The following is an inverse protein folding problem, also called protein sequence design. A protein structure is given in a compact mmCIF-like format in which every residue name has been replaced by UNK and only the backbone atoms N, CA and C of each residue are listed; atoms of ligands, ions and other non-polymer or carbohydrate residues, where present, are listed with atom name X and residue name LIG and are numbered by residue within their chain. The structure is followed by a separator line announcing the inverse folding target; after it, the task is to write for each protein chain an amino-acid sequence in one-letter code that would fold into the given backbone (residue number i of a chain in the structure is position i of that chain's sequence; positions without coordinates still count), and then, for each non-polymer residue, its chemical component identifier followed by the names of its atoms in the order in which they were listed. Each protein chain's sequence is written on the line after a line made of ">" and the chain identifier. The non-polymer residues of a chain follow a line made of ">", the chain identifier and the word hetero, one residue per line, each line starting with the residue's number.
data_IF_719445833713
#
_entry.id   IF_719445833713
#
_cell.length_a   1.000
_cell.length_b   1.000
_cell.length_c   1.000
_cell.angle_alpha   90.00
_cell.angle_beta   90.00
_cell.angle_gamma   90.00
#
_symmetry.space_group_name_H-M   'P 1'
#
loop_
_entity.id
_entity.type
_entity.pdbx_description
1 polymer ?
#
# COMPACT_ATOMS: atom_id res chain seq x y z
N UNK A 1 -61.54 -63.74 -75.19
CA UNK A 1 -60.46 -63.02 -73.80
C UNK A 1 -60.77 -61.70 -74.28
N UNK A 2 -61.02 -61.10 -73.58
CA UNK A 2 -60.34 -59.17 -73.39
C UNK A 2 -60.19 -58.92 -72.23
N UNK A 3 -59.31 -58.02 -72.33
CA UNK A 3 -58.07 -57.94 -70.89
C UNK A 3 -58.51 -56.28 -71.10
N UNK A 4 -59.34 -55.71 -70.50
CA UNK A 4 -59.39 -53.98 -69.88
C UNK A 4 -58.23 -53.07 -69.24
N UNK A 5 -58.21 -52.59 -70.24
CA UNK A 5 -57.02 -51.64 -69.83
C UNK A 5 -57.40 -50.54 -69.03
N UNK A 6 -57.77 -50.01 -67.34
CA UNK A 6 -57.72 -49.34 -66.67
C UNK A 6 -57.29 -47.87 -66.28
N UNK A 7 -57.25 -47.05 -67.24
CA UNK A 7 -56.47 -45.67 -67.21
C UNK A 7 -56.88 -44.86 -65.61
N UNK A 8 -55.55 -44.95 -65.17
CA UNK A 8 -55.25 -44.21 -64.06
C UNK A 8 -56.00 -42.28 -64.20
N UNK A 9 -56.03 -41.74 -63.79
CA UNK A 9 -56.46 -40.55 -63.89
C UNK A 9 -55.87 -39.69 -62.33
N UNK A 10 -54.19 -39.02 -63.37
CA UNK A 10 -53.89 -38.25 -62.28
C UNK A 10 -54.21 -37.10 -61.52
N UNK A 11 -54.51 -37.16 -60.31
CA UNK A 11 -55.14 -35.89 -59.74
C UNK A 11 -54.43 -35.00 -59.52
N UNK A 12 -54.20 -33.78 -60.53
CA UNK A 12 -53.64 -32.28 -60.16
C UNK A 12 -53.96 -32.03 -58.44
N UNK A 13 -52.79 -31.40 -57.78
CA UNK A 13 -53.23 -31.20 -56.78
C UNK A 13 -53.80 -29.46 -56.64
N UNK A 14 -54.93 -29.77 -55.97
CA UNK A 14 -55.72 -28.37 -55.82
C UNK A 14 -55.06 -27.66 -54.10
N UNK A 15 -54.22 -26.21 -55.00
CA UNK A 15 -53.55 -25.40 -54.07
C UNK A 15 -54.74 -24.67 -53.53
N UNK A 16 -55.04 -25.03 -51.86
CA UNK A 16 -56.45 -24.22 -51.56
C UNK A 16 -55.63 -22.87 -51.18
N UNK A 17 -56.53 -22.11 -51.14
CA UNK A 17 -56.03 -20.01 -50.60
C UNK A 17 -55.28 -20.47 -49.94
N UNK A 18 -54.90 -20.52 -48.37
CA UNK A 18 -54.47 -21.40 -47.40
C UNK A 18 -53.16 -21.36 -47.73
N UNK A 19 -52.68 -22.48 -48.77
CA UNK A 19 -51.08 -23.01 -49.00
C UNK A 19 -50.40 -21.68 -49.72
N UNK A 20 -51.03 -21.11 -50.67
CA UNK A 20 -50.82 -20.03 -51.53
C UNK A 20 -50.45 -18.47 -50.39
N UNK A 21 -51.26 -18.29 -49.16
CA UNK A 21 -50.91 -17.09 -48.07
C UNK A 21 -49.84 -17.91 -47.02
N UNK A 22 -49.62 -19.07 -47.44
CA UNK A 22 -47.99 -19.61 -46.45
C UNK A 22 -47.19 -19.53 -47.59
N UNK A 23 -47.05 -19.65 -48.66
CA UNK A 23 -46.21 -19.62 -49.63
C UNK A 23 -45.99 -18.16 -49.58
N UNK A 24 -46.81 -17.22 -49.82
CA UNK A 24 -46.64 -15.66 -49.89
C UNK A 24 -45.87 -15.07 -48.28
N UNK A 25 -46.34 -16.32 -47.30
CA UNK A 25 -45.53 -15.45 -45.89
C UNK A 25 -44.02 -16.21 -45.79
N UNK A 26 -43.81 -17.03 -46.69
CA UNK A 26 -42.71 -17.53 -46.72
C UNK A 26 -41.67 -17.10 -47.54
N UNK A 27 -42.36 -16.66 -49.07
CA UNK A 27 -41.53 -15.60 -49.71
C UNK A 27 -41.33 -14.73 -49.23
N UNK A 28 -41.66 -14.01 -48.48
CA UNK A 28 -41.65 -12.39 -47.80
C UNK A 28 -40.88 -13.22 -46.53
N UNK A 29 -40.62 -13.67 -45.88
CA UNK A 29 -39.37 -14.27 -45.18
C UNK A 29 -37.68 -14.23 -46.05
N UNK A 30 -37.88 -15.28 -46.79
CA UNK A 30 -37.00 -15.23 -47.87
C UNK A 30 -36.50 -13.37 -48.57
N UNK A 31 -37.20 -12.82 -48.78
CA UNK A 31 -36.71 -11.28 -49.22
C UNK A 31 -36.08 -10.96 -48.09
N UNK A 32 -37.00 -10.44 -47.03
CA UNK A 32 -36.17 -9.96 -45.57
C UNK A 32 -35.73 -10.65 -45.07
N UNK A 33 -35.00 -12.12 -45.49
CA UNK A 33 -33.88 -12.24 -44.52
C UNK A 33 -32.70 -12.65 -45.83
N UNK A 34 -32.84 -11.90 -47.14
CA UNK A 34 -32.20 -12.33 -48.24
C UNK A 34 -30.51 -11.74 -48.01
N UNK A 35 -30.16 -12.75 -48.37
CA UNK A 35 -28.04 -12.76 -47.97
C UNK A 35 -27.39 -10.50 -48.14
N UNK A 36 -28.09 -9.88 -47.08
CA UNK A 36 -27.48 -8.77 -46.90
C UNK A 36 -25.95 -9.06 -47.25
N UNK A 37 -25.48 -8.34 -48.49
CA UNK A 37 -24.25 -8.57 -49.09
C UNK A 37 -23.18 -8.74 -47.47
N UNK A 38 -22.02 -9.15 -46.84
CA UNK A 38 -21.74 -8.88 -45.73
C UNK A 38 -20.33 -7.51 -46.54
N UNK A 39 -20.82 -6.48 -46.12
CA UNK A 39 -20.03 -5.68 -46.31
C UNK A 39 -18.51 -5.95 -45.71
N UNK A 40 -17.31 -6.34 -46.36
CA UNK A 40 -16.16 -6.82 -46.11
C UNK A 40 -15.80 -5.46 -45.54
N UNK A 41 -15.87 -5.17 -44.33
CA UNK A 41 -15.53 -3.90 -43.27
C UNK A 41 -14.15 -5.08 -42.88
N UNK A 42 -12.85 -4.36 -43.51
CA UNK A 42 -11.64 -5.03 -43.37
C UNK A 42 -11.69 -4.22 -41.58
N UNK A 43 -12.11 -4.54 -40.89
CA UNK A 43 -12.05 -4.26 -39.38
C UNK A 43 -10.75 -4.84 -38.72
N UNK A 44 -9.84 -3.64 -39.16
CA UNK A 44 -8.16 -3.39 -38.66
C UNK A 44 -8.19 -3.46 -37.23
N UNK A 45 -7.87 -4.44 -36.74
CA UNK A 45 -7.53 -4.30 -34.91
C UNK A 45 -7.18 -3.10 -34.46
N UNK A 46 -7.92 -2.04 -33.89
CA UNK A 46 -7.66 -1.26 -33.31
C UNK A 46 -6.01 -0.83 -33.32
N UNK A 47 -5.29 0.03 -33.32
CA UNK A 47 -3.57 0.01 -32.86
C UNK A 47 -3.60 0.65 -31.28
N UNK A 48 -3.23 -0.38 -30.67
CA UNK A 48 -3.42 0.47 -29.02
C UNK A 48 -2.28 1.38 -28.93
N UNK A 49 -2.45 2.74 -28.28
CA UNK A 49 -1.23 3.58 -28.23
C UNK A 49 -1.08 3.82 -26.70
N UNK A 50 0.08 3.64 -25.75
CA UNK A 50 -0.20 4.02 -24.85
C UNK A 50 0.71 5.57 -24.75
N UNK A 51 -0.74 6.22 -23.97
CA UNK A 51 0.00 7.82 -23.72
C UNK A 51 0.59 8.36 -22.47
N UNK A 52 1.21 9.27 -22.05
CA UNK A 52 1.63 9.31 -20.56
C UNK A 52 0.82 10.95 -20.15
N UNK A 53 0.62 10.90 -18.88
CA UNK A 53 -0.05 11.51 -18.31
C UNK A 53 0.42 12.96 -18.32
N UNK A 54 -0.23 14.39 -19.19
CA UNK A 54 0.73 15.04 -19.24
C UNK A 54 1.89 15.90 -20.01
N UNK A 55 2.20 14.94 -21.31
CA UNK A 55 2.91 14.34 -22.42
C UNK A 55 2.13 14.67 -23.40
N UNK A 56 2.44 14.61 -24.46
CA UNK A 56 2.20 14.93 -26.11
C UNK A 56 2.12 13.17 -26.80
N UNK A 57 1.01 12.62 -27.63
CA UNK A 57 0.70 11.54 -28.30
C UNK A 57 1.12 11.97 -29.37
N UNK A 58 0.98 10.96 -30.73
CA UNK A 58 1.04 11.08 -31.97
C UNK A 58 0.15 10.07 -32.27
N UNK A 59 -0.92 10.03 -32.84
CA UNK A 59 -1.80 8.91 -33.52
C UNK A 59 -1.63 8.88 -35.22
N UNK A 60 -0.21 8.36 -35.44
CA UNK A 60 0.05 7.97 -36.77
C UNK A 60 -0.93 7.56 -37.92
N UNK A 61 -0.96 8.73 -39.18
CA UNK A 61 -2.26 8.55 -40.06
C UNK A 61 -0.85 8.12 -41.39
N UNK A 62 -0.85 7.17 -42.01
CA UNK A 62 -0.61 6.35 -42.75
C UNK A 62 -1.09 6.02 -44.87
N UNK A 63 -1.25 7.51 -45.38
CA UNK A 63 -1.93 6.92 -46.98
C UNK A 63 -1.81 6.08 -47.38
N UNK A 64 -2.53 5.95 -48.60
CA UNK A 64 -2.44 4.71 -49.45
C UNK A 64 -1.28 5.00 -50.54
N UNK A 65 -0.48 4.53 -50.96
CA UNK A 65 0.46 4.93 -52.08
C UNK A 65 -0.06 5.15 -53.46
N UNK A 66 0.21 6.32 -54.19
CA UNK A 66 -0.61 6.92 -54.98
C UNK A 66 -1.82 7.73 -55.16
N UNK A 67 -2.41 7.29 -53.55
CA UNK A 67 -4.32 8.26 -53.87
C UNK A 67 -4.11 9.56 -53.14
N UNK A 68 -4.47 10.71 -54.23
CA UNK A 68 -5.25 11.73 -53.56
C UNK A 68 -5.89 12.06 -52.49
N UNK A 69 -5.66 12.24 -51.49
CA UNK A 69 -7.21 12.33 -50.51
C UNK A 69 -7.58 13.76 -50.32
N UNK A 70 -8.88 13.89 -50.85
CA UNK A 70 -10.13 14.83 -51.02
C UNK A 70 -10.00 14.91 -49.67
N UNK A 71 -10.65 14.02 -48.13
CA UNK A 71 -10.53 14.97 -46.90
C UNK A 71 -10.16 13.61 -46.14
N UNK A 72 -9.79 14.11 -44.63
CA UNK A 72 -9.44 13.31 -43.56
C UNK A 72 -10.58 13.86 -42.23
N UNK A 73 -11.39 12.97 -41.87
CA UNK A 73 -12.20 13.32 -40.59
C UNK A 73 -11.78 12.28 -39.25
N UNK A 74 -11.13 13.31 -38.39
CA UNK A 74 -10.63 12.30 -37.28
C UNK A 74 -12.43 12.93 -36.54
N UNK A 75 -12.04 11.40 -35.56
CA UNK A 75 -13.28 11.11 -34.45
C UNK A 75 -12.75 10.68 -33.00
N UNK A 76 -13.50 11.51 -32.53
CA UNK A 76 -12.97 10.50 -30.69
C UNK A 76 -14.44 10.21 -30.11
N UNK A 77 -14.50 8.89 -29.77
CA UNK A 77 -15.50 8.24 -29.02
C UNK A 77 -16.68 8.71 -30.05
N UNK A 78 -16.75 8.24 -31.61
CA UNK A 78 -17.47 8.10 -32.77
C UNK A 78 -18.16 9.45 -32.78
N UNK A 79 -17.62 10.68 -32.02
CA UNK A 79 -17.82 12.07 -32.68
C UNK A 79 -16.86 12.63 -33.30
N UNK A 80 -16.69 13.12 -34.23
CA UNK A 80 -16.01 14.49 -34.95
C UNK A 80 -15.28 15.15 -34.32
N UNK A 81 -14.47 15.22 -34.04
CA UNK A 81 -13.37 16.23 -33.37
C UNK A 81 -12.52 17.06 -34.56
N UNK A 82 -12.45 16.89 -35.41
CA UNK A 82 -11.41 17.64 -36.47
C UNK A 82 -11.76 16.78 -38.15
N UNK A 83 -12.16 17.97 -38.89
CA UNK A 83 -12.26 17.90 -40.55
C UNK A 83 -10.88 18.96 -41.28
N UNK A 84 -10.25 17.64 -41.65
CA UNK A 84 -8.94 18.40 -42.86
C UNK A 84 -9.55 18.32 -44.23
N UNK A 85 -9.14 19.36 -45.06
CA UNK A 85 -9.03 19.16 -46.47
C UNK A 85 -7.89 19.53 -46.95
N UNK A 86 -6.83 18.61 -47.09
CA UNK A 86 -5.72 18.68 -47.82
C UNK A 86 -5.16 19.10 -49.03
N UNK A 87 -4.66 20.38 -49.34
CA UNK A 87 -4.72 20.93 -50.77
C UNK A 87 -3.01 21.21 -51.06
N UNK A 88 -2.83 20.52 -52.37
CA UNK A 88 -1.50 20.83 -53.27
C UNK A 88 -0.97 22.50 -53.25
N UNK A 89 -1.54 23.13 -53.45
CA UNK A 89 -1.41 24.51 -54.29
C UNK A 89 -1.87 25.33 -52.81
N UNK A 90 -1.88 25.08 -51.81
CA UNK A 90 -2.73 26.23 -50.59
C UNK A 90 -2.07 25.46 -49.44
N UNK A 91 -2.28 25.99 -48.23
CA UNK A 91 -2.50 25.82 -46.51
C UNK A 91 -3.42 24.96 -46.95
N UNK A 92 -3.56 23.94 -45.76
CA UNK A 92 -4.52 22.57 -45.69
C UNK A 92 -5.43 23.72 -44.68
N UNK A 93 -6.66 23.48 -45.62
CA UNK A 93 -8.04 23.59 -43.93
C UNK A 93 -8.25 22.81 -43.32
N UNK A 94 -7.98 23.22 -41.70
CA UNK A 94 -8.31 22.59 -40.63
C UNK A 94 -9.34 22.92 -39.85
N UNK A 95 -10.45 22.55 -40.18
CA UNK A 95 -11.78 22.72 -39.28
C UNK A 95 -11.94 21.77 -37.93
N UNK A 96 -11.83 22.60 -36.52
CA UNK A 96 -11.84 21.80 -35.36
C UNK A 96 -13.80 21.94 -35.10
N UNK A 97 -13.77 20.84 -34.41
CA UNK A 97 -15.40 20.99 -34.12
C UNK A 97 -15.21 20.40 -32.66
N UNK A 98 -14.19 20.24 -32.12
CA UNK A 98 -14.21 20.16 -30.20
C UNK A 98 -13.87 21.23 -30.09
N UNK A 99 -14.23 22.31 -29.06
CA UNK A 99 -13.54 23.44 -28.82
C UNK A 99 -12.72 23.19 -27.65
N UNK A 100 -13.13 22.28 -26.81
CA UNK A 100 -12.26 21.58 -25.44
C UNK A 100 -10.56 21.02 -25.90
N UNK A 101 -11.28 20.08 -26.91
CA UNK A 101 -9.84 19.79 -27.29
C UNK A 101 -9.02 20.81 -28.71
N UNK A 102 -9.57 21.59 -28.83
CA UNK A 102 -8.80 21.88 -29.91
C UNK A 102 -7.79 22.81 -29.59
N UNK A 103 -7.59 23.91 -28.59
CA UNK A 103 -6.24 24.19 -27.97
C UNK A 103 -5.08 22.99 -27.62
N UNK A 104 -5.17 21.51 -27.77
CA UNK A 104 -4.09 20.38 -27.19
C UNK A 104 -3.93 19.49 -28.41
N UNK A 105 -5.58 19.97 -29.23
CA UNK A 105 -4.87 19.01 -30.90
C UNK A 105 -4.19 19.75 -31.87
N UNK A 106 -3.16 19.14 -32.37
CA UNK A 106 -2.23 19.65 -33.53
C UNK A 106 -2.38 18.13 -34.39
N UNK A 107 -1.53 18.76 -36.10
CA UNK A 107 -1.45 17.66 -36.81
C UNK A 107 -0.11 17.74 -37.55
N UNK A 108 0.77 17.00 -37.55
CA UNK A 108 1.95 16.50 -38.22
C UNK A 108 1.72 17.46 -40.27
N UNK A 109 2.97 17.33 -40.21
CA UNK A 109 2.81 17.54 -42.22
C UNK A 109 1.84 16.13 -42.66
N UNK A 110 1.98 14.99 -42.36
CA UNK A 110 1.05 13.78 -42.66
C UNK A 110 -0.06 14.10 -42.20
N UNK A 111 -0.74 14.46 -41.24
CA UNK A 111 -2.02 14.99 -41.13
C UNK A 111 -2.17 13.82 -39.68
N UNK A 112 -1.29 13.39 -39.33
CA UNK A 112 -1.50 12.52 -38.08
C UNK A 112 -1.87 13.07 -37.02
N UNK A 113 -2.80 12.53 -36.09
CA UNK A 113 -3.37 13.35 -34.91
C UNK A 113 -2.27 13.30 -34.09
N UNK A 114 -1.60 14.89 -33.54
CA UNK A 114 -1.11 14.87 -32.22
C UNK A 114 -1.93 15.46 -30.91
N UNK A 115 -2.22 14.46 -29.87
CA UNK A 115 -2.48 15.53 -28.80
C UNK A 115 -1.87 15.60 -27.80
N UNK A 116 -1.47 17.01 -27.12
CA UNK A 116 -0.56 17.43 -25.85
C UNK A 116 -1.38 17.34 -24.74
N UNK A 117 -0.55 17.59 -23.64
CA UNK A 117 -0.77 17.80 -22.31
C UNK A 117 -2.16 16.39 -22.31
N UNK A 118 -1.81 15.22 -22.12
CA UNK A 118 -2.46 14.26 -22.05
C UNK A 118 -3.34 13.90 -20.46
N UNK A 119 -4.76 14.10 -20.79
CA UNK A 119 -5.60 14.10 -19.64
C UNK A 119 -6.33 12.30 -19.52
N UNK A 120 -6.40 11.94 -18.36
CA UNK A 120 -6.96 10.65 -18.31
C UNK A 120 -8.05 10.13 -18.84
N UNK A 121 -8.76 11.85 -19.30
CA UNK A 121 -10.29 11.90 -19.70
C UNK A 121 -10.07 11.57 -21.09
N UNK A 122 -8.59 11.46 -21.90
CA UNK A 122 -8.82 11.91 -23.27
C UNK A 122 -8.81 10.12 -23.64
N UNK A 123 -8.69 9.29 -22.60
CA UNK A 123 -8.07 7.61 -22.86
C UNK A 123 -10.14 7.41 -23.86
N UNK A 124 -9.53 6.43 -24.59
CA UNK A 124 -10.68 6.28 -25.41
C UNK A 124 -10.49 6.03 -27.27
N UNK A 125 -11.16 5.79 -27.77
CA UNK A 125 -11.00 5.27 -29.43
C UNK A 125 -11.00 6.32 -30.28
N UNK A 126 -10.08 6.33 -30.93
CA UNK A 126 -9.94 7.66 -32.22
C UNK A 126 -9.83 6.76 -33.58
N UNK A 127 -10.29 7.59 -34.59
CA UNK A 127 -10.53 7.01 -35.82
C UNK A 127 -10.03 8.09 -36.97
N UNK A 128 -9.78 7.75 -37.93
CA UNK A 128 -9.48 8.73 -39.19
C UNK A 128 -10.09 7.89 -40.00
N UNK A 129 -10.68 9.04 -40.24
CA UNK A 129 -11.30 8.48 -41.95
C UNK A 129 -11.15 8.79 -42.82
N UNK A 130 -10.70 8.48 -43.75
CA UNK A 130 -9.72 9.43 -45.17
C UNK A 130 -10.06 8.70 -46.40
N UNK A 131 -11.07 9.82 -47.20
CA UNK A 131 -11.88 9.60 -48.54
C UNK A 131 -10.67 10.34 -49.42
N UNK A 132 -10.41 9.25 -50.15
CA UNK A 132 -9.83 9.87 -52.04
C UNK A 132 -10.92 9.72 -52.94
N UNK A 133 -10.49 9.59 -54.30
CA UNK A 133 -11.81 9.62 -55.42
C UNK A 133 -12.38 8.19 -55.19
N UNK A 134 -11.68 7.41 -55.22
CA UNK A 134 -11.73 6.38 -55.29
C UNK A 134 -12.32 5.22 -54.11
N UNK A 135 -11.53 5.55 -53.09
CA UNK A 135 -11.62 4.83 -51.69
C UNK A 135 -12.13 5.55 -50.52
N UNK A 136 -12.55 4.83 -49.29
CA UNK A 136 -12.49 5.37 -48.22
C UNK A 136 -11.85 4.44 -47.28
N UNK A 137 -10.70 4.57 -46.58
CA UNK A 137 -10.16 3.81 -45.79
C UNK A 137 -10.22 4.62 -44.23
N UNK A 138 -10.24 3.50 -43.86
CA UNK A 138 -10.01 3.99 -41.76
C UNK A 138 -9.07 3.25 -41.37
N UNK A 139 -8.67 4.40 -40.41
CA UNK A 139 -7.58 3.72 -39.22
C UNK A 139 -8.15 4.26 -37.73
N UNK A 140 -7.61 2.90 -37.16
CA UNK A 140 -8.80 2.77 -35.80
C UNK A 140 -7.25 2.53 -34.87
N UNK A 141 -7.77 3.91 -33.59
CA UNK A 141 -6.15 3.46 -32.67
C UNK A 141 -7.99 3.40 -30.95
N UNK A 142 -6.86 2.75 -30.25
CA UNK A 142 -7.46 2.96 -29.35
C UNK A 142 -6.36 3.51 -28.07
N UNK A 143 -6.54 5.11 -27.50
CA UNK A 143 -5.36 5.50 -26.38
C UNK A 143 -5.74 5.34 -25.71
N UNK A 144 -4.67 4.93 -24.45
CA UNK A 144 -4.85 4.53 -22.86
C UNK A 144 -3.51 5.39 -22.30
N UNK A 145 -4.41 6.18 -21.82
CA UNK A 145 -3.35 7.08 -20.38
C UNK A 145 -2.95 6.34 -19.38
N UNK A 146 -0.95 6.53 -18.88
CA UNK A 146 -1.02 6.48 -18.01
C UNK A 146 -0.21 6.84 -17.15
N UNK A 147 0.27 6.78 -16.11
CA UNK A 147 0.85 8.02 -14.70
C UNK A 147 2.16 7.43 -15.09
N UNK A 148 3.37 7.92 -15.37
CA UNK A 148 5.19 7.29 -15.25
C UNK A 148 4.61 7.15 -13.24
N UNK A 149 5.44 5.77 -13.26
CA UNK A 149 5.48 5.21 -11.81
C UNK A 149 6.55 6.00 -11.26
N UNK A 150 6.31 6.38 -9.82
CA UNK A 150 7.57 7.35 -8.99
C UNK A 150 7.63 6.18 -7.89
N UNK A 151 8.84 6.39 -7.26
CA UNK A 151 9.38 6.21 -5.88
C UNK A 151 9.43 4.33 -5.67
N UNK A 152 10.30 3.97 -5.77
CA UNK A 152 9.87 2.18 -5.73
C UNK A 152 10.31 1.81 -4.32
N UNK A 153 9.78 1.41 -3.38
CA UNK A 153 10.23 0.97 -2.05
C UNK A 153 9.96 -0.47 -1.89
N UNK A 154 11.05 -0.94 -1.11
CA UNK A 154 11.14 -2.58 -0.65
C UNK A 154 11.00 -2.30 0.67
N UNK A 155 10.10 -2.94 1.39
CA UNK A 155 10.15 -2.87 3.21
C UNK A 155 10.73 -4.32 3.29
N UNK A 156 11.12 -4.55 4.12
CA UNK A 156 11.80 -5.93 5.02
C UNK A 156 11.33 -6.13 6.37
N UNK A 157 11.39 -7.67 6.50
CA UNK A 157 10.52 -8.08 7.19
C UNK A 157 12.24 -9.40 7.67
N UNK A 158 12.91 -9.64 8.41
CA UNK A 158 13.60 -10.51 8.61
C UNK A 158 14.18 -11.37 10.03
N UNK A 159 13.92 -12.64 10.02
CA UNK A 159 13.95 -13.62 11.37
C UNK A 159 14.87 -14.17 11.01
N UNK A 160 15.62 -14.56 12.11
CA UNK A 160 16.94 -15.60 12.35
C UNK A 160 16.27 -16.44 13.09
N UNK A 161 16.31 -18.16 11.96
CA UNK A 161 15.75 -19.65 12.42
C UNK A 161 16.73 -19.53 13.72
N UNK A 162 16.52 -20.90 14.75
CA UNK A 162 16.92 -21.61 15.25
C UNK A 162 18.63 -21.93 14.78
N UNK A 163 18.44 -22.49 13.65
CA UNK A 163 19.63 -23.14 13.14
C UNK A 163 20.69 -21.89 11.75
N UNK A 164 20.32 -20.48 12.30
CA UNK A 164 20.49 -19.59 11.92
C UNK A 164 20.58 -19.04 10.20
N UNK A 165 19.22 -20.09 9.93
CA UNK A 165 18.86 -19.62 8.79
C UNK A 165 18.07 -18.38 8.39
N UNK A 166 18.54 -17.34 8.21
CA UNK A 166 17.73 -16.00 7.76
C UNK A 166 16.61 -15.96 6.55
N UNK A 167 15.64 -16.01 7.48
CA UNK A 167 13.98 -15.95 7.07
C UNK A 167 14.09 -14.40 6.35
N UNK A 168 13.66 -13.94 5.34
CA UNK A 168 13.42 -12.67 4.61
C UNK A 168 12.25 -12.18 3.39
N UNK A 169 11.46 -11.70 4.08
CA UNK A 169 10.18 -11.29 3.76
C UNK A 169 10.57 -9.93 3.32
N UNK A 170 10.31 -10.06 1.58
CA UNK A 170 10.17 -8.48 1.04
C UNK A 170 9.22 -8.03 0.72
N UNK A 171 8.32 -6.57 0.54
CA UNK A 171 7.30 -6.51 -0.06
C UNK A 171 7.66 -5.23 -0.72
N UNK A 172 7.51 -5.72 -2.00
CA UNK A 172 7.67 -4.12 -3.20
C UNK A 172 6.60 -3.40 -3.40
N UNK A 173 6.79 -1.76 -3.21
CA UNK A 173 5.66 -1.03 -3.40
C UNK A 173 5.67 0.35 -4.39
N UNK A 174 5.03 0.93 -4.77
CA UNK A 174 5.41 2.24 -5.50
C UNK A 174 4.08 2.98 -5.12
N UNK A 175 5.16 4.82 -5.45
CA UNK A 175 3.84 5.55 -4.16
C UNK A 175 2.92 5.73 -5.57
N UNK A 176 1.77 6.05 -5.56
CA UNK A 176 0.54 6.29 -5.98
C UNK A 176 0.32 5.27 -7.11
N UNK A 177 -0.29 3.63 -6.19
CA UNK A 177 -0.06 2.49 -7.54
C UNK A 177 -1.61 3.06 -8.10
N UNK A 178 -1.17 2.79 -8.95
CA UNK A 178 -2.05 2.83 -10.39
C UNK A 178 -2.93 1.82 -11.49
N UNK A 179 -4.07 1.24 -11.12
CA UNK A 179 -4.30 0.75 -12.17
C UNK A 179 -3.44 -0.24 -12.87
N UNK A 180 -2.95 -1.47 -13.30
CA UNK A 180 -2.35 -2.24 -14.19
C UNK A 180 -0.32 -2.32 -14.11
N UNK A 181 -0.26 -2.01 -12.44
CA UNK A 181 1.36 -2.40 -12.52
C UNK A 181 1.26 -3.76 -12.39
N UNK A 182 2.86 -4.07 -12.86
CA UNK A 182 3.14 -5.42 -12.89
C UNK A 182 4.68 -5.23 -12.16
N UNK A 183 4.59 -6.63 -10.80
CA UNK A 183 5.42 -6.36 -9.96
C UNK A 183 6.71 -7.71 -10.41
N UNK A 184 7.40 -7.61 -10.67
CA UNK A 184 8.49 -9.26 -10.31
C UNK A 184 9.96 -8.82 -9.71
N UNK A 185 10.24 -9.78 -9.36
CA UNK A 185 11.98 -9.99 -8.34
C UNK A 185 12.42 -11.05 -9.72
N UNK A 186 13.57 -10.61 -9.38
CA UNK A 186 14.64 -11.32 -10.26
C UNK A 186 16.13 -11.23 -9.21
N UNK A 187 16.96 -12.34 -9.27
CA UNK A 187 18.13 -11.95 -8.56
C UNK A 187 18.78 -13.34 -9.71
N UNK A 188 20.33 -13.00 -9.92
CA UNK A 188 21.08 -13.10 -11.03
C UNK A 188 20.70 -13.08 -12.50
N UNK A 189 19.89 -12.01 -12.56
CA UNK A 189 19.09 -11.98 -14.05
C UNK A 189 17.80 -12.68 -14.30
N UNK A 190 17.42 -13.59 -13.65
CA UNK A 190 16.38 -14.18 -13.57
C UNK A 190 15.14 -13.61 -12.58
N UNK A 191 14.03 -14.02 -13.09
CA UNK A 191 12.63 -13.78 -12.89
C UNK A 191 12.50 -15.01 -11.61
N UNK A 192 12.46 -14.61 -10.48
CA UNK A 192 11.94 -15.60 -8.94
C UNK A 192 10.75 -15.50 -9.49
N UNK A 193 9.57 -14.65 -9.28
CA UNK A 193 8.66 -14.35 -8.71
C UNK A 193 7.78 -12.97 -9.44
N UNK A 194 6.17 -13.08 -10.03
CA UNK A 194 5.98 -11.99 -10.39
C UNK A 194 5.04 -11.44 -9.73
N UNK A 195 4.98 -11.57 -8.52
CA UNK A 195 4.16 -11.07 -7.52
C UNK A 195 4.89 -9.42 -6.55
N UNK A 196 4.82 -8.73 -6.08
CA UNK A 196 5.07 -7.88 -5.16
C UNK A 196 5.90 -8.21 -3.71
N UNK A 197 5.02 -9.44 -3.05
CA UNK A 197 5.96 -10.06 -2.14
C UNK A 197 6.61 -11.48 -2.23
N UNK A 198 7.77 -11.06 -1.85
CA UNK A 198 9.38 -12.60 -1.98
C UNK A 198 9.54 -12.81 -0.53
N UNK A 199 9.30 -14.02 -0.30
CA UNK A 199 10.19 -14.80 0.61
C UNK A 199 11.40 -15.80 0.25
N UNK A 200 12.66 -15.14 0.96
CA UNK A 200 14.00 -15.90 1.03
C UNK A 200 14.29 -16.41 1.86
N UNK A 201 14.74 -17.90 2.23
CA UNK A 201 15.75 -18.46 3.35
C UNK A 201 17.05 -18.45 2.48
N UNK A 202 17.59 -17.46 3.30
CA UNK A 202 18.99 -16.94 3.03
C UNK A 202 20.08 -18.13 4.07
N UNK A 203 20.88 -18.85 3.85
CA UNK A 203 21.96 -19.32 4.60
C UNK A 203 23.34 -18.74 4.84
N UNK A 204 23.61 -17.52 5.56
CA UNK A 204 25.15 -16.81 5.91
C UNK A 204 26.20 -18.05 5.53
N UNK A 205 26.45 -19.59 5.79
CA UNK A 205 27.47 -20.30 5.63
C UNK A 205 27.62 -20.88 4.26
N UNK A 206 26.56 -21.10 3.39
CA UNK A 206 25.87 -21.30 2.10
C UNK A 206 26.03 -20.89 1.03
N UNK A 207 25.55 -19.59 1.32
CA UNK A 207 25.17 -19.14 0.05
C UNK A 207 26.16 -17.70 -0.09
N UNK A 208 26.49 -17.13 -1.33
CA UNK A 208 26.96 -16.20 -1.66
C UNK A 208 25.94 -15.13 -1.50
N UNK A 209 26.97 -13.77 -1.70
CA UNK A 209 26.52 -12.19 -1.36
C UNK A 209 25.46 -12.58 -2.42
N UNK A 210 23.87 -12.17 -2.28
CA UNK A 210 22.55 -12.33 -3.70
C UNK A 210 22.04 -10.66 -3.38
N UNK A 211 21.97 -10.43 -4.38
CA UNK A 211 20.79 -9.27 -4.67
C UNK A 211 19.82 -9.65 -5.15
N UNK A 212 18.27 -9.40 -4.56
CA UNK A 212 17.04 -9.46 -5.17
C UNK A 212 16.68 -8.10 -5.55
N UNK A 213 15.99 -8.11 -6.80
CA UNK A 213 16.05 -6.86 -7.42
C UNK A 213 14.29 -6.61 -7.77
N UNK A 214 13.46 -5.55 -7.12
CA UNK A 214 11.98 -5.70 -7.44
C UNK A 214 12.11 -4.70 -9.01
N UNK A 215 11.08 -5.29 -9.66
CA UNK A 215 10.79 -4.49 -10.72
C UNK A 215 9.57 -4.10 -10.78
N UNK A 216 9.16 -2.44 -11.29
CA UNK A 216 7.57 -2.09 -11.12
C UNK A 216 7.24 -2.03 -12.05
N UNK A 217 6.85 -2.36 -13.47
CA UNK A 217 6.58 -2.14 -14.45
C UNK A 217 5.23 -1.29 -14.81
N UNK A 218 4.90 -0.49 -15.63
CA UNK A 218 3.62 -0.49 -16.55
C UNK A 218 3.84 0.34 -17.77
N UNK A 219 2.78 0.02 -18.74
CA UNK A 219 2.79 0.53 -20.07
C UNK A 219 3.55 1.31 -20.56
N UNK A 220 3.74 2.59 -19.90
CA UNK A 220 4.94 3.71 -19.99
C UNK A 220 6.26 3.94 -19.30
N UNK A 221 6.45 3.19 -18.48
CA UNK A 221 7.57 3.40 -17.09
C UNK A 221 7.76 2.10 -16.32
N UNK A 222 8.97 1.96 -15.99
CA UNK A 222 9.74 1.50 -15.13
C UNK A 222 10.75 1.40 -13.98
N UNK A 223 10.47 1.31 -12.44
CA UNK A 223 11.52 1.17 -11.96
C UNK A 223 11.68 0.00 -11.10
N UNK A 224 13.30 0.19 -10.78
CA UNK A 224 13.79 -1.30 -9.91
C UNK A 224 14.41 -0.71 -8.97
N UNK A 225 14.74 -1.54 -7.82
CA UNK A 225 14.96 -1.34 -6.93
C UNK A 225 15.70 -2.78 -6.31
N UNK A 226 17.25 -2.58 -5.68
CA UNK A 226 17.93 -3.94 -5.25
C UNK A 226 18.36 -3.83 -3.77
N UNK A 227 17.94 -5.38 -2.81
CA UNK A 227 18.54 -5.20 -1.77
C UNK A 227 19.11 -6.52 -1.44
N UNK A 228 20.53 -6.42 -0.78
CA UNK A 228 21.03 -7.22 -0.63
C UNK A 228 20.53 -8.26 0.75
N UNK A 229 20.43 -9.54 0.63
CA UNK A 229 20.50 -10.64 1.24
C UNK A 229 21.45 -11.12 3.21
N UNK A 230 22.65 -10.57 2.58
CA UNK A 230 23.40 -10.37 3.39
C UNK A 230 23.34 -9.40 4.49
N UNK A 231 23.34 -7.90 3.82
CA UNK A 231 22.82 -6.67 4.20
C UNK A 231 21.68 -7.51 5.68
N UNK A 232 20.44 -7.46 4.84
CA UNK A 232 19.80 -7.76 5.84
C UNK A 232 19.48 -8.55 6.98
N UNK A 233 20.44 -9.64 6.46
CA UNK A 233 20.26 -10.80 7.33
C UNK A 233 21.20 -10.42 9.10
N UNK A 234 22.66 -9.35 8.22
CA UNK A 234 23.16 -9.14 9.19
C UNK A 234 23.25 -8.46 10.12
N UNK A 235 22.14 -7.32 9.68
CA UNK A 235 21.46 -6.47 10.72
C UNK A 235 20.73 -7.22 12.00
N UNK A 236 19.95 -7.86 11.65
CA UNK A 236 18.99 -9.36 12.61
C UNK A 236 20.25 -9.87 13.55
N UNK A 237 21.38 -10.58 13.11
CA UNK A 237 22.38 -10.97 13.49
C UNK A 237 23.09 -10.22 14.47
N UNK A 238 23.54 -8.89 14.34
CA UNK A 238 23.64 -7.88 14.85
C UNK A 238 22.83 -7.50 15.96
N UNK A 239 21.78 -7.21 16.38
CA UNK A 239 20.82 -6.90 16.77
C UNK A 239 20.42 -8.22 18.15
N UNK A 240 20.67 -9.74 17.15
CA UNK A 240 20.37 -10.55 18.33
C UNK A 240 22.14 -10.49 19.57
N UNK A 241 22.55 -10.38 18.87
CA UNK A 241 24.16 -10.62 19.41
C UNK A 241 24.10 -9.42 21.05
N UNK A 242 23.93 -7.97 20.59
CA UNK A 242 23.80 -7.14 21.08
C UNK A 242 22.96 -7.11 22.41
N UNK A 243 21.57 -7.87 22.05
CA UNK A 243 20.14 -8.36 22.96
C UNK A 243 21.20 -8.98 24.17
N UNK A 244 21.35 -9.99 23.79
CA UNK A 244 22.07 -11.19 24.69
C UNK A 244 22.86 -10.52 25.40
N UNK A 245 23.98 -9.91 24.86
CA UNK A 245 25.00 -9.39 26.17
C UNK A 245 24.87 -8.02 26.60
N UNK A 246 23.66 -7.00 26.41
CA UNK A 246 23.48 -6.53 27.41
C UNK A 246 22.47 -7.32 28.59
N UNK A 247 21.69 -8.31 28.10
CA UNK A 247 21.47 -9.41 29.04
C UNK A 247 22.47 -10.40 30.12
N UNK A 248 23.10 -10.64 29.63
CA UNK A 248 24.26 -11.34 30.43
C UNK A 248 25.20 -10.36 31.14
N UNK A 249 25.29 -8.81 30.72
CA UNK A 249 25.89 -7.85 31.52
C UNK A 249 24.55 -7.29 32.55
N UNK A 250 23.52 -7.30 32.14
CA UNK A 250 22.05 -6.88 33.36
C UNK A 250 22.63 -8.28 34.40
N UNK A 251 21.95 -9.26 34.05
CA UNK A 251 22.43 -10.34 35.16
C UNK A 251 23.64 -10.28 36.11
N UNK A 252 24.69 -9.86 35.08
CA UNK A 252 26.24 -10.01 35.90
C UNK A 252 25.58 -9.04 36.89
N UNK A 253 25.81 -7.60 36.52
CA UNK A 253 25.33 -6.94 37.57
C UNK A 253 24.64 -7.19 38.87
N UNK A 254 23.56 -7.60 38.78
CA UNK A 254 22.76 -7.78 39.72
C UNK A 254 23.00 -9.21 41.32
N UNK A 255 23.88 -10.05 40.46
CA UNK A 255 24.56 -11.23 40.91
C UNK A 255 25.85 -10.25 41.91
N UNK A 256 26.42 -9.15 41.10
CA UNK A 256 27.52 -7.99 42.09
C UNK A 256 26.71 -7.83 43.04
N UNK A 257 25.44 -6.87 42.93
CA UNK A 257 25.13 -5.66 43.81
C UNK A 257 24.23 -7.03 44.77
N UNK A 258 23.77 -7.96 44.82
CA UNK A 258 23.70 -9.14 45.66
C UNK A 258 24.29 -9.55 46.27
N UNK A 259 25.76 -10.22 46.29
CA UNK A 259 26.97 -10.50 47.19
C UNK A 259 27.72 -9.41 48.22
N UNK A 260 27.09 -7.77 47.79
CA UNK A 260 27.53 -6.77 47.95
C UNK A 260 26.81 -6.64 48.94
N UNK A 261 25.22 -6.43 49.08
CA UNK A 261 24.37 -6.64 50.17
C UNK A 261 24.67 -7.95 50.92
N UNK A 262 24.47 -9.02 50.62
CA UNK A 262 24.99 -10.14 51.52
C UNK A 262 26.68 -9.93 52.69
N UNK A 263 27.26 -9.34 51.68
CA UNK A 263 28.65 -9.18 52.53
C UNK A 263 28.69 -7.83 53.43
N UNK A 264 27.65 -6.98 53.51
CA UNK A 264 27.37 -6.05 54.24
C UNK A 264 26.76 -6.27 55.52
N UNK A 265 25.49 -7.07 54.80
CA UNK A 265 24.57 -7.47 56.14
C UNK A 265 25.40 -8.52 56.90
N UNK A 266 26.65 -9.50 56.67
CA UNK A 266 27.30 -10.41 57.20
C UNK A 266 28.36 -9.57 57.99
N UNK A 267 28.63 -8.39 57.75
CA UNK A 267 29.70 -7.66 58.30
C UNK A 267 28.71 -6.68 59.53
N UNK A 268 27.83 -6.10 59.25
CA UNK A 268 26.84 -5.64 59.99
C UNK A 268 26.68 -6.93 61.09
N UNK A 269 26.26 -7.77 60.96
CA UNK A 269 26.09 -8.90 62.03
C UNK A 269 27.12 -9.50 62.76
N UNK A 270 28.86 -9.39 62.01
CA UNK A 270 30.34 -9.18 62.96
C UNK A 270 30.16 -8.34 64.14
N UNK A 271 29.60 -7.15 63.62
CA UNK A 271 29.72 -5.68 64.16
C UNK A 271 28.92 -5.75 65.57
N UNK A 272 27.64 -6.27 65.52
CA UNK A 272 27.34 -6.33 66.55
C UNK A 272 26.63 -7.18 67.67
N UNK A 273 27.32 -8.68 66.74
CA UNK A 273 27.73 -9.61 68.05
C UNK A 273 29.35 -9.29 68.42
N UNK A 274 30.14 -8.25 68.15
CA UNK A 274 31.52 -7.94 68.75
C UNK A 274 31.23 -6.50 69.53
N UNK A 275 29.71 -6.16 69.69
CA UNK A 275 29.91 -4.79 70.30
C UNK A 275 28.79 -5.58 71.34
N UNK A 276 27.73 -6.45 71.22
CA UNK A 276 27.11 -7.44 72.17
C UNK A 276 28.19 -8.04 73.18
N UNK A 277 29.21 -8.89 73.14
CA UNK A 277 30.52 -9.15 73.58
C UNK A 277 31.38 -8.06 74.87
N UNK A 278 31.52 -7.34 73.70
CA UNK A 278 31.84 -6.09 74.34
C UNK A 278 31.27 -5.28 75.78
N UNK A 279 29.55 -5.31 75.09
CA UNK A 279 28.95 -4.89 76.27
C UNK A 279 28.38 -5.60 77.47
N UNK A 280 28.61 -7.25 77.15
CA UNK A 280 28.30 -8.15 78.08
C UNK A 280 29.29 -8.44 79.06
N UNK A 281 30.85 -7.79 78.48
CA UNK A 281 32.11 -7.70 79.07
C UNK A 281 32.51 -6.98 80.45
N UNK A 282 31.63 -5.74 79.86
CA UNK A 282 31.41 -3.78 80.34
C UNK A 282 30.39 -4.58 81.47
N UNK A 283 29.27 -4.84 81.43
CA UNK A 283 27.89 -5.73 82.46
C UNK A 283 28.88 -6.25 83.47
N UNK A 284 29.83 -7.70 83.12
CA UNK A 284 30.31 -8.18 83.77
C UNK A 284 30.83 -7.36 85.14
N UNK A 285 32.36 -6.47 84.48
CA UNK A 285 33.17 -6.06 85.24
C UNK A 285 32.03 -4.74 86.10
N UNK A 286 31.06 -4.74 85.65
CA UNK A 286 29.89 -3.77 86.44
C UNK A 286 29.48 -4.12 88.00
N UNK A 287 29.09 -5.43 86.99
CA UNK A 287 28.63 -6.32 88.34
C UNK A 287 29.27 -6.42 89.35
N UNK A 288 30.70 -7.27 89.30
CA UNK A 288 31.74 -6.92 90.25
C UNK A 288 32.66 -6.43 91.12
N UNK A 289 31.87 -4.80 90.54
CA UNK A 289 32.23 -3.63 91.59
C UNK A 289 31.06 -3.00 92.10
N UNK A 290 30.03 -3.61 92.11
CA UNK A 290 28.83 -3.46 92.64
C UNK A 290 28.68 -4.50 93.56
N UNK A 291 29.65 -5.74 93.78
CA UNK A 291 28.98 -6.80 95.12
C UNK A 291 30.27 -6.38 96.46
N UNK A 292 31.48 -5.18 95.96
CA UNK A 292 32.42 -4.94 96.99
C UNK A 292 31.89 -3.97 98.06
N UNK A 293 30.23 -2.84 97.76
CA UNK A 293 30.56 -2.05 99.07
C UNK A 293 28.98 -2.73 99.08
N UNK A 294 28.71 -3.64 99.99
CA UNK A 294 27.65 -3.37 101.19
C UNK A 294 27.96 -4.29 102.59
N UNK A 295 28.47 -3.14 103.29
CA UNK A 295 27.82 -4.13 104.60
C UNK A 295 26.81 -3.56 105.50
N UNK A 296 26.32 -4.15 106.04
CA UNK A 296 24.75 -4.31 107.13
C UNK A 296 24.31 -3.43 107.54
N UNK A 297 22.96 -2.65 107.40
CA UNK A 297 22.07 -2.13 108.29
C UNK A 297 20.64 -1.92 107.82
N UNK A 298 19.48 -2.31 107.97
CA UNK A 298 18.36 -2.31 109.19
C UNK A 298 17.37 -1.87 108.87
N UNK A 299 16.28 -2.79 109.09
CA UNK A 299 15.35 -2.61 109.32
C UNK A 299 14.17 -1.33 109.47
N UNK A 300 13.00 -1.93 109.14
CA UNK A 300 12.00 -0.10 109.30
C UNK A 300 10.95 -0.25 108.42
N UNK A 301 9.82 -0.62 108.74
CA UNK A 301 8.40 -1.37 108.65
C UNK A 301 7.64 0.19 107.74
N UNK A 302 6.45 -0.71 107.01
CA UNK A 302 5.14 -0.12 107.15
C UNK A 302 4.61 0.63 106.45
N UNK A 303 3.55 -0.25 105.50
CA UNK A 303 2.47 0.21 105.18
C UNK A 303 1.66 0.78 103.74
N UNK A 304 0.82 -0.10 103.19
CA UNK A 304 -0.15 0.31 102.34
C UNK A 304 -0.47 1.66 101.68
N UNK A 305 -0.97 1.21 100.68
CA UNK A 305 -2.13 1.67 99.96
C UNK A 305 -2.43 1.54 98.30
N UNK A 306 -3.18 0.03 97.80
CA UNK A 306 -3.67 0.56 96.42
C UNK A 306 -4.11 1.69 96.13
N UNK A 307 -4.39 1.78 95.02
CA UNK A 307 -5.38 1.86 93.93
C UNK A 307 -5.11 1.63 92.42
N UNK A 308 -5.91 0.80 91.56
CA UNK A 308 -6.03 1.13 90.01
C UNK A 308 -7.03 2.16 89.22
N UNK A 309 -7.55 2.18 88.52
CA UNK A 309 -6.59 2.47 87.00
C UNK A 309 -7.01 3.81 86.16
N UNK A 310 -6.00 3.86 85.29
CA UNK A 310 -6.75 4.80 84.26
C UNK A 310 -6.23 4.60 83.12
N UNK A 311 -7.32 4.29 81.86
CA UNK A 311 -7.07 4.42 80.69
C UNK A 311 -6.94 5.24 80.01
N UNK A 312 -5.73 5.79 79.47
CA UNK A 312 -5.67 6.50 78.54
C UNK A 312 -5.23 6.52 76.79
N UNK A 313 -6.42 6.68 75.98
CA UNK A 313 -5.96 6.15 74.64
C UNK A 313 -5.39 7.01 73.97
N UNK A 314 -3.99 7.40 73.43
CA UNK A 314 -3.43 8.94 72.70
C UNK A 314 -4.01 8.36 71.22
N UNK A 315 -4.71 9.18 70.86
CA UNK A 315 -5.24 9.12 69.31
C UNK A 315 -3.81 10.32 68.50
N UNK A 316 -2.70 9.60 67.52
CA UNK A 316 -2.20 10.77 66.81
C UNK A 316 -2.39 10.75 65.40
N UNK A 317 -3.06 12.21 65.34
CA UNK A 317 -3.31 12.66 63.67
C UNK A 317 -2.21 12.67 62.95
N UNK A 318 -2.69 12.46 61.48
CA UNK A 318 -2.18 11.80 60.44
C UNK A 318 -1.96 13.28 59.40
N UNK A 319 -1.43 13.96 59.51
CA UNK A 319 -1.42 15.15 58.53
C UNK A 319 -1.03 14.70 56.98
N UNK A 320 -1.47 14.65 56.03
CA UNK A 320 -1.17 14.20 54.71
C UNK A 320 -0.88 15.82 54.11
N UNK A 321 0.70 15.82 53.84
CA UNK A 321 1.12 17.23 52.99
C UNK A 321 1.58 16.81 51.53
N UNK A 322 0.08 16.84 50.70
CA UNK A 322 0.52 16.66 49.27
C UNK A 322 1.35 17.54 48.79
N UNK A 323 2.64 17.39 47.77
CA UNK A 323 3.32 17.92 47.08
C UNK A 323 2.81 17.30 46.01
N UNK A 324 2.66 17.93 44.80
CA UNK A 324 2.65 17.60 43.35
C UNK A 324 3.56 18.40 42.73
N UNK A 325 4.22 17.77 41.92
CA UNK A 325 5.38 17.69 41.04
C UNK A 325 5.18 17.39 39.71
N UNK A 326 5.15 18.31 38.61
CA UNK A 326 4.51 18.05 37.11
C UNK A 326 5.71 17.21 36.60
N UNK A 327 5.27 15.78 36.18
CA UNK A 327 5.95 14.85 35.41
C UNK A 327 5.55 14.69 33.86
N UNK A 328 6.39 15.68 32.74
CA UNK A 328 5.29 15.34 31.70
C UNK A 328 5.69 14.06 30.77
N UNK A 329 4.58 13.80 30.78
CA UNK A 329 4.69 12.01 30.39
C UNK A 329 4.41 12.46 28.41
N UNK A 330 5.92 12.03 27.86
CA UNK A 330 5.46 11.51 26.39
C UNK A 330 4.89 10.16 26.27
N UNK A 331 3.88 10.49 25.01
CA UNK A 331 3.65 8.87 25.07
C UNK A 331 4.04 8.10 23.70
N UNK A 332 4.56 7.20 24.92
CA UNK A 332 5.21 6.06 23.88
C UNK A 332 4.09 4.82 24.14
N UNK A 333 3.16 4.14 23.37
CA UNK A 333 2.78 3.10 23.53
C UNK A 333 1.85 3.14 22.70
N UNK A 334 0.93 2.19 21.74
CA UNK A 334 0.15 0.98 21.04
C UNK A 334 0.53 0.59 20.10
N UNK A 335 1.13 -0.09 20.40
CA UNK A 335 1.05 -1.85 19.59
C UNK A 335 0.88 -2.62 20.13
N UNK A 336 -0.16 -3.57 19.65
CA UNK A 336 -0.78 -4.37 20.22
C UNK A 336 -2.77 -4.62 20.30
N UNK A 337 -3.67 -4.97 19.31
CA UNK A 337 -4.38 -5.79 18.99
C UNK A 337 -5.13 -5.37 18.09
N UNK A 338 -5.15 -6.11 16.81
CA UNK A 338 -6.43 -6.25 15.68
C UNK A 338 -7.61 -6.06 16.25
N UNK A 339 -8.70 -5.60 15.69
CA UNK A 339 -10.22 -5.31 15.72
C UNK A 339 -10.55 -4.37 16.70
N UNK A 340 -11.22 -3.22 15.87
CA UNK A 340 -12.14 -2.39 15.93
C UNK A 340 -12.67 -2.01 14.62
N UNK A 341 -13.78 -2.38 13.64
CA UNK A 341 -14.42 -1.70 12.90
C UNK A 341 -15.50 -0.77 13.67
N UNK A 342 -15.61 -0.02 12.21
CA UNK A 342 -16.99 1.27 12.10
C UNK A 342 -17.19 2.12 13.12
N UNK A 343 -17.17 3.09 12.63
CA UNK A 343 -17.99 4.82 13.61
C UNK A 343 -17.20 5.53 13.49
N UNK A 344 -16.82 6.61 13.11
CA UNK A 344 -16.78 7.97 13.40
C UNK A 344 -17.37 8.65 11.93
N UNK A 345 -18.70 9.16 12.35
CA UNK A 345 -18.94 10.09 11.52
C UNK A 345 -19.12 11.44 12.19
N UNK A 346 -18.66 12.41 11.59
CA UNK A 346 -19.34 13.48 11.46
C UNK A 346 -18.56 14.66 12.71
N UNK A 347 -17.85 15.45 12.26
CA UNK A 347 -18.06 17.08 12.53
C UNK A 347 -17.35 17.98 12.66
N UNK A 348 -16.88 18.77 11.55
CA UNK A 348 -16.39 19.96 11.84
C UNK A 348 -16.42 20.70 10.97
N UNK A 349 -17.54 21.57 10.74
CA UNK A 349 -17.52 22.93 9.44
C UNK A 349 -17.13 23.96 10.79
N UNK A 350 -16.76 25.34 10.33
CA UNK A 350 -16.16 26.31 10.65
C UNK A 350 -15.34 26.84 11.50
N UNK A 351 -14.07 27.90 10.93
CA UNK A 351 -13.72 29.32 11.07
C UNK A 351 -12.41 29.48 10.61
N UNK A 352 -12.18 29.92 9.85
CA UNK A 352 -12.48 31.23 9.67
C UNK A 352 -12.52 31.75 8.61
N UNK A 353 -12.94 32.86 8.28
CA UNK A 353 -12.59 34.15 7.33
C UNK A 353 -11.80 35.07 7.88
N UNK A 354 -11.78 35.99 7.16
CA UNK A 354 -10.77 37.32 7.37
C UNK A 354 -9.25 37.38 7.87
N UNK A 355 -8.75 38.24 6.77
CA UNK A 355 -8.55 39.38 6.36
C UNK A 355 -7.30 39.94 5.52
N UNK A 356 -7.76 40.39 4.77
CA UNK A 356 -7.48 42.36 4.25
C UNK A 356 -6.43 41.81 2.94
N UNK A 357 -6.43 42.25 2.19
CA UNK A 357 -7.24 43.75 1.47
C UNK A 357 -6.05 44.69 0.92
N UNK A 358 -6.18 45.16 -0.08
CA UNK A 358 -5.45 46.20 -0.38
C UNK A 358 -4.11 46.16 -0.84
N UNK A 359 -4.05 46.38 -2.27
CA UNK A 359 -3.13 47.47 -2.47
C UNK A 359 -2.97 47.55 -4.22
N UNK A 360 -3.35 48.30 -5.13
CA UNK A 360 -3.30 48.69 -6.05
C UNK A 360 -2.75 48.66 -7.54
N UNK A 361 -2.84 48.23 -8.38
CA UNK A 361 -2.73 49.32 -9.78
C UNK A 361 -1.42 50.20 -9.60
N UNK A 362 -1.06 50.20 -10.52
CA UNK A 362 -0.17 51.62 -11.33
C UNK A 362 1.32 50.34 -12.04
N UNK A 363 1.74 50.39 -13.47
CA UNK A 363 1.89 50.83 -14.51
C UNK A 363 1.39 50.03 -15.46
#
# INVERSE_FOLDING_TARGET
>A
MATALTASRSQAPVFTAESMLWLFQLLLLVFCFGPGNPVSQTSSTPLIVNGVLGESVTLPLEFPAGEKIKFITWHYNGTSIAFIAPSEAKSPQIHLTNPKLGKRLNFTQSYSLQLSNLEMEDTGSYSALMSSETTVKVSSYTLRIFRKLKNIQVTNYSQLSQNRICEIHLTCSVEDPNDNISFKWEALGKTLLREPNLTISWDPRNSSEQDYTCIAENAVSNLSFSVSAQKLCGDVENQYTDTNVILFVALGTCIVIIFIIVLLLVLKKRRAGFLSSRLSLLQGSLLLSIQQTQGPESAGNTDNASVSPGNNTVYASVTHSARVSPFSFTPHCCKFYSRCSQTCHHNRLTDQMTTEGRRRQRQ
#
